data_IF_164398891890
#
_entry.id   IF_164398891890
#
_cell.length_a   1.000
_cell.length_b   1.000
_cell.length_c   1.000
_cell.angle_alpha   90.00
_cell.angle_beta   90.00
_cell.angle_gamma   90.00
#
_symmetry.space_group_name_H-M   'P 1'
#
loop_
_entity.id
_entity.type
_entity.pdbx_description
1 polymer ?
#
# COMPACT_ATOMS: atom_id res chain seq x y z
N UNK A 1 -7.30 15.92 1.19
CA UNK A 1 -6.23 15.35 3.16
C UNK A 1 -6.23 13.92 2.39
N UNK A 2 -5.15 13.41 2.35
CA UNK A 2 -4.92 12.27 1.11
C UNK A 2 -4.75 11.24 2.44
N UNK A 3 -5.23 11.15 4.09
CA UNK A 3 -5.38 10.05 4.42
C UNK A 3 -6.65 8.75 3.92
N UNK A 4 -7.29 9.65 3.12
CA UNK A 4 -8.24 8.35 2.45
C UNK A 4 -8.23 8.49 1.01
N UNK A 5 -7.06 8.34 0.73
CA UNK A 5 -6.81 7.49 -0.68
C UNK A 5 -6.97 5.83 -0.38
N UNK A 6 -7.89 5.23 -0.85
CA UNK A 6 -8.57 3.86 -0.52
C UNK A 6 -8.59 3.48 -1.71
N UNK A 7 -7.89 2.75 -2.03
CA UNK A 7 -7.15 1.89 -3.06
C UNK A 7 -8.50 1.30 -4.10
N UNK A 8 -9.63 1.52 -3.50
CA UNK A 8 -10.65 1.00 -4.64
C UNK A 8 -11.07 2.25 -5.08
N UNK A 9 -11.14 3.38 -4.81
CA UNK A 9 -11.18 4.97 -5.20
C UNK A 9 -10.50 5.10 -6.34
N UNK A 10 -8.94 4.82 -5.95
CA UNK A 10 -7.97 4.84 -6.84
C UNK A 10 -8.02 4.27 -7.74
N UNK A 11 -8.57 2.97 -7.61
CA UNK A 11 -9.04 2.06 -9.04
C UNK A 11 -9.51 2.84 -10.14
N UNK A 12 -10.92 3.44 -9.11
CA UNK A 12 -11.75 3.98 -10.22
C UNK A 12 -11.71 5.24 -10.57
N UNK A 13 -10.40 5.80 -9.95
CA UNK A 13 -9.85 6.77 -10.46
C UNK A 13 -9.48 6.02 -12.00
N UNK A 14 -8.33 5.30 -11.84
CA UNK A 14 -7.80 5.25 -13.24
C UNK A 14 -8.79 4.94 -13.81
N UNK A 15 -9.86 3.79 -13.84
CA UNK A 15 -10.79 3.48 -14.72
C UNK A 15 -11.46 4.80 -15.84
N UNK A 16 -11.52 5.65 -14.98
CA UNK A 16 -12.41 6.74 -15.29
C UNK A 16 -11.36 7.25 -16.29
N UNK A 17 -10.20 7.88 -15.76
CA UNK A 17 -9.27 8.37 -16.61
C UNK A 17 -8.38 7.68 -17.64
N UNK A 18 -8.34 6.48 -17.79
CA UNK A 18 -8.49 5.88 -18.95
C UNK A 18 -9.43 5.76 -19.71
N UNK A 19 -10.64 5.92 -19.22
CA UNK A 19 -12.14 6.36 -20.05
C UNK A 19 -11.81 7.33 -21.41
N UNK A 20 -11.40 8.48 -20.28
CA UNK A 20 -11.67 9.97 -21.03
C UNK A 20 -10.00 9.82 -21.98
N UNK A 21 -8.93 8.87 -22.02
CA UNK A 21 -7.86 9.04 -22.47
C UNK A 21 -8.31 8.21 -24.06
N UNK A 22 -8.76 7.41 -23.58
CA UNK A 22 -9.54 6.52 -24.98
C UNK A 22 -10.61 7.45 -25.76
N UNK A 23 -11.12 7.97 -25.11
CA UNK A 23 -11.87 8.86 -26.12
C UNK A 23 -11.46 10.20 -26.78
N UNK A 24 -10.39 10.50 -26.19
CA UNK A 24 -9.97 12.09 -26.50
C UNK A 24 -9.02 11.76 -27.96
N UNK A 25 -9.27 12.88 -28.59
CA UNK A 25 -8.18 12.95 -30.27
C UNK A 25 -7.15 13.92 -29.94
N UNK A 26 -7.17 14.63 -29.21
CA UNK A 26 -6.26 15.83 -28.66
C UNK A 26 -4.87 14.60 -28.11
N UNK A 27 -3.80 14.61 -28.84
CA UNK A 27 -2.40 13.62 -28.25
C UNK A 27 -1.79 14.44 -26.95
N UNK A 28 -1.96 16.30 -27.08
CA UNK A 28 -1.45 16.36 -25.52
C UNK A 28 -2.14 16.11 -24.64
N UNK A 29 -3.81 16.10 -24.45
CA UNK A 29 -4.39 15.82 -23.82
C UNK A 29 -4.16 14.50 -23.25
N UNK A 30 -3.86 13.48 -24.35
CA UNK A 30 -3.89 12.13 -24.47
C UNK A 30 -2.73 11.74 -23.36
N UNK A 31 -1.79 11.95 -23.55
CA UNK A 31 -0.23 12.66 -22.94
C UNK A 31 -0.58 13.03 -21.32
N UNK A 32 -0.97 13.84 -21.09
CA UNK A 32 -1.48 13.99 -19.80
C UNK A 32 -2.53 12.98 -18.90
N UNK A 33 -3.50 12.61 -19.67
CA UNK A 33 -4.20 11.76 -18.71
C UNK A 33 -3.53 10.23 -18.76
N UNK A 34 -2.32 10.28 -19.56
CA UNK A 34 -1.69 8.57 -19.54
C UNK A 34 -0.61 9.31 -18.02
N UNK A 35 -0.15 10.23 -18.11
CA UNK A 35 0.56 10.55 -17.08
C UNK A 35 0.07 10.55 -16.13
N UNK A 36 -0.84 10.73 -15.87
CA UNK A 36 -1.69 11.51 -14.37
C UNK A 36 -2.35 9.26 -14.14
N UNK A 37 -2.93 8.80 -15.02
CA UNK A 37 -3.22 7.12 -15.17
C UNK A 37 -1.70 6.55 -14.32
N UNK A 38 -0.75 7.06 -15.02
CA UNK A 38 0.86 6.36 -14.23
C UNK A 38 0.96 6.88 -12.75
N UNK A 39 0.47 7.98 -12.79
CA UNK A 39 0.96 8.68 -11.10
C UNK A 39 -0.20 7.92 -10.48
N UNK A 40 -1.37 7.88 -10.35
CA UNK A 40 -2.65 7.20 -9.94
C UNK A 40 -2.27 5.38 -9.72
N UNK A 41 -1.19 4.98 -10.92
CA UNK A 41 -0.63 3.28 -10.37
C UNK A 41 -0.25 3.59 -9.71
N UNK A 42 0.93 4.21 -9.46
CA UNK A 42 1.92 4.23 -8.38
C UNK A 42 1.47 4.43 -7.06
N UNK A 43 0.61 5.30 -6.78
CA UNK A 43 0.12 6.00 -5.61
C UNK A 43 -0.89 4.56 -4.72
N UNK A 44 -1.28 3.78 -5.66
CA UNK A 44 -1.82 2.78 -6.05
C UNK A 44 -1.12 1.38 -5.38
N UNK A 45 0.36 1.50 -5.88
CA UNK A 45 1.01 0.37 -5.93
C UNK A 45 2.05 0.69 -4.10
N UNK A 46 1.72 1.88 -4.01
CA UNK A 46 2.44 2.07 -2.55
C UNK A 46 1.72 1.81 -1.57
N UNK A 47 0.48 1.99 -1.81
CA UNK A 47 -0.70 1.80 -0.66
C UNK A 47 -1.05 0.44 -0.55
N UNK A 48 -1.44 -0.22 -1.63
CA UNK A 48 -1.12 -1.80 -1.22
C UNK A 48 -0.01 -2.52 -0.69
N UNK A 49 1.44 -2.08 -0.79
CA UNK A 49 2.49 -2.29 -0.50
C UNK A 49 2.93 -1.93 0.88
N UNK A 50 2.21 -0.68 1.47
CA UNK A 50 1.70 -0.10 2.68
C UNK A 50 1.02 -1.51 3.42
N UNK A 51 0.09 -1.81 3.75
CA UNK A 51 -1.24 -2.46 3.91
C UNK A 51 -0.80 -3.80 3.74
N UNK A 52 0.12 -4.53 2.51
CA UNK A 52 1.20 -5.77 2.87
C UNK A 52 1.50 -5.89 3.94
N UNK A 53 2.70 -4.91 4.16
CA UNK A 53 3.55 -4.46 5.12
C UNK A 53 2.82 -4.49 6.54
N UNK A 54 1.66 -4.32 6.91
CA UNK A 54 1.13 -4.29 8.17
C UNK A 54 0.67 -4.93 8.03
N UNK A 55 -0.11 -6.36 7.83
CA UNK A 55 -0.53 -7.59 7.53
C UNK A 55 0.70 -8.38 8.06
N UNK A 56 1.92 -8.52 7.39
CA UNK A 56 2.89 -9.07 7.65
C UNK A 56 3.41 -8.79 8.92
N UNK A 57 3.63 -7.92 9.13
CA UNK A 57 4.19 -7.66 10.78
C UNK A 57 3.21 -7.69 11.97
N UNK A 58 1.84 -7.98 11.45
CA UNK A 58 0.50 -8.03 12.51
C UNK A 58 1.11 -9.63 12.37
N UNK A 59 0.99 -10.65 11.52
CA UNK A 59 1.51 -11.96 11.30
C UNK A 59 2.40 -12.07 12.33
N UNK A 60 3.34 -11.41 12.15
CA UNK A 60 5.03 -11.99 12.93
C UNK A 60 4.67 -11.85 14.46
N UNK A 61 4.03 -10.10 14.51
CA UNK A 61 4.20 -10.35 16.03
C UNK A 61 3.12 -11.00 16.67
N UNK A 62 2.15 -11.45 16.53
CA UNK A 62 1.13 -12.91 16.59
C UNK A 62 2.39 -14.12 16.71
N UNK A 63 3.19 -14.33 15.80
CA UNK A 63 3.76 -15.20 16.25
C UNK A 63 4.91 -15.36 17.46
N UNK A 64 5.71 -13.91 17.66
CA UNK A 64 5.95 -14.01 18.50
C UNK A 64 5.62 -14.12 19.92
N UNK A 65 4.45 -13.37 19.84
CA UNK A 65 2.99 -13.07 21.41
C UNK A 65 3.14 -14.46 21.55
N UNK A 66 2.49 -15.60 20.84
CA UNK A 66 2.46 -16.79 21.27
C UNK A 66 3.25 -17.87 21.40
N UNK A 67 4.90 -17.10 20.61
CA UNK A 67 5.95 -18.46 21.34
C UNK A 67 6.61 -17.74 22.23
N UNK A 68 6.06 -16.71 23.19
CA UNK A 68 6.46 -15.62 24.32
C UNK A 68 5.36 -16.34 25.76
N UNK A 69 4.64 -17.38 25.08
CA UNK A 69 3.24 -17.41 25.80
C UNK A 69 2.00 -16.62 25.97
N UNK A 70 1.99 -15.53 25.31
CA UNK A 70 0.89 -14.95 25.06
C UNK A 70 0.96 -13.96 26.12
N UNK A 71 2.04 -13.08 26.38
CA UNK A 71 2.19 -12.15 27.82
C UNK A 71 1.31 -10.93 27.47
N UNK A 72 0.40 -10.65 28.31
CA UNK A 72 -0.69 -9.39 28.12
C UNK A 72 0.07 -8.48 28.10
N UNK A 73 -0.03 -6.93 27.68
CA UNK A 73 0.20 -6.04 28.19
C UNK A 73 2.07 -5.61 27.06
N UNK A 74 2.69 -6.62 26.07
CA UNK A 74 3.29 -6.34 25.46
C UNK A 74 3.12 -6.50 23.53
N UNK A 75 1.97 -6.02 23.82
CA UNK A 75 1.76 -5.87 22.37
C UNK A 75 2.90 -4.91 21.37
N UNK A 76 3.21 -3.73 21.66
CA UNK A 76 4.04 -2.98 21.47
C UNK A 76 5.39 -3.56 21.28
N UNK A 77 6.09 -4.48 22.15
CA UNK A 77 7.31 -4.84 22.22
C UNK A 77 7.48 -5.73 20.68
N UNK A 78 6.65 -6.93 20.71
CA UNK A 78 6.31 -7.93 19.28
C UNK A 78 5.98 -7.15 17.88
N UNK A 79 5.39 -6.02 17.74
CA UNK A 79 5.08 -5.23 17.34
C UNK A 79 6.19 -4.59 16.34
N UNK A 80 7.19 -3.75 17.64
CA UNK A 80 8.60 -3.24 16.93
C UNK A 80 9.85 -4.72 17.00
N UNK A 81 9.47 -5.64 17.58
CA UNK A 81 10.76 -6.67 16.73
C UNK A 81 10.34 -7.31 15.65
N UNK A 82 9.00 -7.62 15.06
CA UNK A 82 8.31 -7.92 14.18
C UNK A 82 8.72 -6.93 13.15
N UNK A 83 8.86 -5.64 13.23
CA UNK A 83 9.12 -4.34 12.26
C UNK A 83 10.48 -4.46 11.92
N UNK A 84 11.23 -4.72 12.98
CA UNK A 84 12.62 -4.63 12.81
C UNK A 84 13.12 -5.98 12.22
N UNK A 85 12.58 -7.24 12.36
CA UNK A 85 13.07 -8.50 11.61
C UNK A 85 12.56 -7.98 10.35
N UNK A 86 11.23 -7.89 9.68
CA UNK A 86 11.02 -7.79 8.52
C UNK A 86 12.07 -6.32 7.78
N UNK A 87 12.56 -5.14 8.56
CA UNK A 87 13.26 -4.17 7.79
C UNK A 87 14.27 -5.32 7.22
N UNK A 88 14.70 -5.60 8.21
CA UNK A 88 16.14 -6.48 7.76
C UNK A 88 15.87 -7.34 6.60
N UNK A 89 15.20 -8.32 6.89
CA UNK A 89 14.74 -9.24 5.74
C UNK A 89 14.97 -8.65 4.25
N UNK A 90 14.27 -7.31 4.29
CA UNK A 90 14.38 -6.70 3.16
C UNK A 90 15.10 -5.81 2.42
N UNK A 91 15.82 -5.64 3.17
CA UNK A 91 17.74 -4.84 2.96
C UNK A 91 18.31 -5.77 2.30
N UNK A 92 18.00 -7.39 2.04
CA UNK A 92 18.97 -7.89 1.74
C UNK A 92 18.27 -7.90 0.17
#
# INVERSE_FOLDING_TARGET
MDQNEDPRELEREIERAKRLASRTTDQATYQRLSEFVEELRQRLQRRLAARRSKEEIRARARELWEHNGRPAGRDLEFWLQAEAELREHRSE
#
